data_IF_660131811491
#
_entry.id   IF_660131811491
#
_cell.length_a   1.000
_cell.length_b   1.000
_cell.length_c   1.000
_cell.angle_alpha   90.00
_cell.angle_beta   90.00
_cell.angle_gamma   90.00
#
_symmetry.space_group_name_H-M   'P 1'
#
loop_
_entity.id
_entity.type
_entity.pdbx_description
1 polymer ?
#
# COMPACT_ATOMS: atom_id res chain seq x y z
N UNK A 1 13.77 10.59 14.32
CA UNK A 1 14.81 9.48 14.41
C UNK A 1 13.02 8.61 14.07
N UNK A 2 12.67 7.82 13.16
CA UNK A 2 14.02 7.70 11.92
C UNK A 2 12.65 7.44 10.85
N UNK A 3 11.85 8.17 9.98
CA UNK A 3 11.56 8.18 8.54
C UNK A 3 11.81 7.45 7.28
N UNK A 4 12.00 6.56 7.36
CA UNK A 4 12.96 5.93 6.32
C UNK A 4 12.33 4.56 5.62
N UNK A 5 11.25 4.72 5.30
CA UNK A 5 10.73 4.17 4.08
C UNK A 5 11.45 3.84 2.98
N UNK A 6 12.35 2.96 2.56
CA UNK A 6 13.34 3.06 1.48
C UNK A 6 12.72 2.65 0.32
N UNK A 7 12.13 1.66 0.42
CA UNK A 7 11.84 1.08 -0.89
C UNK A 7 9.83 0.42 -0.60
N UNK A 8 9.07 0.72 -1.22
CA UNK A 8 7.54 0.43 -1.03
C UNK A 8 7.53 -1.11 -2.40
N UNK A 9 7.01 -2.09 -1.92
CA UNK A 9 6.98 -2.96 -3.11
C UNK A 9 5.14 -3.20 -3.04
N UNK A 10 4.58 -2.54 -4.10
CA UNK A 10 3.11 -2.68 -4.02
C UNK A 10 2.83 -3.70 -4.74
N UNK A 11 1.96 -4.68 -4.22
CA UNK A 11 1.86 -5.86 -4.81
C UNK A 11 -0.20 -5.81 -4.92
N UNK A 12 -0.97 -4.96 -4.45
CA UNK A 12 -2.00 -4.82 -4.80
C UNK A 12 -2.49 -4.65 -6.22
N UNK A 13 -3.64 -5.67 -6.41
CA UNK A 13 -4.00 -5.49 -8.19
C UNK A 13 -4.75 -4.67 -8.15
N UNK A 14 -4.37 -3.51 -9.21
CA UNK A 14 -4.88 -2.59 -9.22
C UNK A 14 -6.15 -2.55 -10.34
N UNK A 15 -6.62 -3.98 -11.23
CA UNK A 15 -7.58 -4.32 -11.48
C UNK A 15 -8.64 -4.14 -10.90
N UNK A 16 -8.82 -4.68 -9.54
CA UNK A 16 -9.56 -4.83 -8.58
C UNK A 16 -10.15 -3.78 -8.04
N UNK A 17 -10.10 -2.66 -8.18
CA UNK A 17 -10.71 -1.41 -8.11
C UNK A 17 -11.87 -0.93 -9.07
N UNK A 18 -12.41 -0.60 -8.23
CA UNK A 18 -13.95 -0.77 -8.65
C UNK A 18 -13.91 0.77 -8.07
N UNK A 19 -14.06 2.10 -8.67
CA UNK A 19 -14.75 3.31 -8.56
C UNK A 19 -15.58 3.97 -9.07
N UNK A 20 -17.04 4.42 -8.54
CA UNK A 20 -17.83 4.75 -8.90
C UNK A 20 -17.78 6.44 -9.37
N UNK A 21 -17.04 7.06 -8.69
CA UNK A 21 -17.42 8.58 -8.73
C UNK A 21 -15.77 9.43 -9.05
N UNK A 22 -14.73 8.87 -9.27
CA UNK A 22 -13.26 9.36 -9.37
C UNK A 22 -12.42 8.46 -10.65
N UNK A 23 -11.78 9.09 -11.07
CA UNK A 23 -10.88 8.59 -11.85
C UNK A 23 -9.28 7.67 -10.68
N UNK A 24 -8.73 6.87 -10.81
CA UNK A 24 -7.88 6.17 -9.81
C UNK A 24 -6.41 6.89 -9.57
N UNK A 25 -6.13 8.10 -10.13
CA UNK A 25 -5.14 9.11 -9.66
C UNK A 25 -6.03 9.92 -9.28
N UNK A 26 -6.85 10.59 -9.20
CA UNK A 26 -8.08 11.47 -8.43
C UNK A 26 -8.02 10.40 -6.97
N UNK A 27 -8.31 9.34 -7.01
CA UNK A 27 -8.58 8.81 -5.82
C UNK A 27 -7.03 8.86 -4.92
N UNK A 28 -5.78 8.33 -5.49
CA UNK A 28 -4.30 8.03 -5.46
C UNK A 28 -3.95 9.67 -4.62
N UNK A 29 -4.42 10.72 -5.41
CA UNK A 29 -4.31 12.39 -4.84
C UNK A 29 -4.94 12.17 -3.55
N UNK A 30 -6.21 11.91 -3.52
CA UNK A 30 -7.01 11.83 -2.26
C UNK A 30 -6.49 11.00 -1.09
N UNK A 31 -6.29 9.76 -1.51
CA UNK A 31 -5.31 8.79 -0.35
C UNK A 31 -4.18 9.98 0.16
N UNK A 32 -2.80 10.64 -0.80
CA UNK A 32 -1.85 11.02 -0.61
C UNK A 32 -1.90 12.27 0.50
N UNK A 33 -3.10 12.95 0.10
CA UNK A 33 -3.65 14.52 0.87
C UNK A 33 -3.38 14.03 2.39
N UNK A 34 -3.69 12.65 2.53
CA UNK A 34 -3.72 12.12 4.50
C UNK A 34 -4.62 12.75 4.63
N UNK A 35 -5.96 13.52 4.26
CA UNK A 35 -7.29 14.02 4.64
C UNK A 35 -8.35 13.28 4.92
N UNK A 36 -8.74 12.63 5.89
CA UNK A 36 -9.80 11.63 5.90
C UNK A 36 -10.89 11.90 5.56
N UNK A 37 -11.21 13.45 5.27
CA UNK A 37 -12.48 13.62 4.80
C UNK A 37 -12.51 13.70 3.34
N UNK A 38 -11.17 13.57 2.31
CA UNK A 38 -11.21 13.44 0.94
C UNK A 38 -11.14 12.07 1.14
N UNK A 39 -10.76 11.18 2.01
CA UNK A 39 -11.01 9.45 1.42
C UNK A 39 -12.21 8.88 1.44
N UNK A 40 -12.82 9.64 2.45
CA UNK A 40 -14.39 9.25 2.88
C UNK A 40 -15.21 9.26 1.60
N UNK A 41 -14.59 10.85 0.51
CA UNK A 41 -15.56 11.22 -0.49
C UNK A 41 -15.20 9.97 -1.79
N UNK A 42 -14.47 9.08 -1.47
CA UNK A 42 -13.69 7.78 -2.58
C UNK A 42 -14.66 6.82 -2.55
N UNK A 43 -15.83 6.66 -3.77
CA UNK A 43 -16.92 5.72 -3.39
C UNK A 43 -16.49 4.66 -4.86
N UNK A 44 -16.73 3.47 -3.90
CA UNK A 44 -16.77 2.25 -4.41
C UNK A 44 -15.93 0.84 -3.50
N UNK A 45 -15.46 0.02 -4.35
CA UNK A 45 -14.38 -1.14 -3.46
C UNK A 45 -12.78 -0.95 -3.96
N UNK A 46 -12.23 -0.70 -2.95
CA UNK A 46 -10.91 -0.02 -3.21
C UNK A 46 -9.65 -0.38 -2.28
N UNK A 47 -8.43 -0.63 -2.74
CA UNK A 47 -7.49 -0.62 -1.85
C UNK A 47 -6.17 -0.10 -2.48
N UNK A 48 -6.03 1.08 -1.98
CA UNK A 48 -4.90 2.39 -2.72
C UNK A 48 -3.72 2.36 -2.20
N UNK A 49 -2.63 2.70 -2.77
CA UNK A 49 -1.56 2.86 -1.98
C UNK A 49 -1.02 4.21 -2.93
N UNK A 50 -0.59 5.10 -2.25
CA UNK A 50 0.30 6.75 -2.75
C UNK A 50 1.61 7.02 -1.95
N UNK A 51 2.49 7.36 -2.64
CA UNK A 51 3.70 7.71 -2.12
C UNK A 51 3.99 9.33 -2.62
N UNK A 52 4.42 9.98 -1.61
CA UNK A 52 5.40 11.18 -1.93
C UNK A 52 6.56 11.32 -1.01
N UNK A 53 7.55 11.34 -1.82
CA UNK A 53 9.02 10.81 -1.50
C UNK A 53 9.02 9.75 -0.40
N UNK A 54 8.93 9.72 0.91
CA UNK A 54 9.32 9.19 2.11
C UNK A 54 7.98 8.02 2.53
N UNK A 55 6.85 9.15 2.58
CA UNK A 55 5.61 9.40 2.84
C UNK A 55 4.66 8.39 2.35
N UNK A 56 4.28 7.10 2.65
CA UNK A 56 3.60 6.25 2.06
C UNK A 56 2.35 6.38 3.08
N UNK A 57 1.04 6.60 2.10
CA UNK A 57 -0.41 6.80 3.12
C UNK A 57 -1.13 5.47 1.96
N UNK A 58 -2.01 4.97 2.67
CA UNK A 58 -2.62 3.57 2.32
C UNK A 58 -4.19 3.92 3.01
N UNK A 59 -5.01 3.55 1.90
CA UNK A 59 -6.68 3.44 2.58
C UNK A 59 -7.30 2.56 1.76
N UNK A 60 -8.08 2.10 2.08
CA UNK A 60 -8.84 1.10 1.37
C UNK A 60 -10.30 1.02 2.07
N UNK A 61 -11.07 0.41 1.05
CA UNK A 61 -12.68 0.36 1.71
C UNK A 61 -12.87 -0.78 2.40
N UNK A 62 -14.33 -1.25 2.59
CA UNK A 62 -14.47 -2.03 4.28
C UNK A 62 -14.35 -3.72 3.61
N UNK A 63 -14.52 -3.77 1.89
CA UNK A 63 -14.30 -4.74 2.30
C UNK A 63 -13.42 -5.89 0.87
N UNK A 64 -12.29 -4.31 0.92
CA UNK A 64 -10.94 -4.86 -0.19
C UNK A 64 -9.98 -5.24 1.08
N UNK A 65 -9.14 -6.45 1.23
CA UNK A 65 -8.53 -6.89 2.38
C UNK A 65 -6.96 -5.95 1.38
N UNK A 66 -6.28 -5.17 3.22
CA UNK A 66 -4.87 -4.86 2.61
C UNK A 66 -4.42 -5.11 3.73
N UNK A 67 -2.94 -5.90 3.74
CA UNK A 67 -1.89 -6.23 4.64
C UNK A 67 -0.64 -5.41 4.10
N UNK A 68 -0.10 -5.56 4.89
CA UNK A 68 1.83 -4.54 4.98
C UNK A 68 2.64 -5.48 5.72
N UNK A 69 3.63 -5.49 5.28
CA UNK A 69 5.04 -6.05 5.79
C UNK A 69 6.08 -5.19 5.68
N UNK A 70 6.51 -4.82 6.91
CA UNK A 70 7.77 -3.53 6.94
C UNK A 70 9.25 -4.68 6.99
N UNK A 71 9.67 -5.10 6.17
CA UNK A 71 11.23 -5.90 6.04
C UNK A 71 12.59 -5.26 6.12
N UNK A 72 13.21 -5.72 7.46
CA UNK A 72 14.64 -4.64 7.72
C UNK A 72 15.47 -5.49 6.61
N UNK A 73 16.11 -4.23 6.19
CA UNK A 73 17.24 -4.43 4.91
C UNK A 73 18.52 -3.45 5.55
N UNK A 74 19.66 -4.16 5.09
CA UNK A 74 20.78 -3.07 5.72
C UNK A 74 20.88 -1.42 5.15
N UNK A 75 20.29 -1.73 3.61
CA UNK A 75 20.03 -0.16 3.06
C UNK A 75 18.88 0.56 3.49
N UNK A 76 18.23 0.09 4.35
CA UNK A 76 16.98 0.98 4.48
C UNK A 76 15.25 -0.31 4.48
N UNK A 77 14.63 -0.59 5.69
CA UNK A 77 13.74 -1.09 5.66
C UNK A 77 12.81 -0.83 3.94
N UNK A 78 12.33 -2.44 4.06
CA UNK A 78 11.31 -2.20 2.47
C UNK A 78 10.08 -2.37 3.09
N UNK A 79 8.94 -1.62 2.46
CA UNK A 79 7.48 -1.58 3.16
C UNK A 79 6.75 -2.92 2.25
N UNK A 80 6.66 -3.95 2.09
CA UNK A 80 5.66 -4.94 1.31
C UNK A 80 4.06 -4.76 1.57
N UNK A 81 3.40 -4.26 0.37
CA UNK A 81 1.70 -3.85 0.56
C UNK A 81 0.83 -5.17 -0.61
N UNK A 82 0.06 -5.75 0.63
CA UNK A 82 -0.36 -6.59 -0.96
C UNK A 82 -1.71 -7.29 0.08
N UNK A 83 -2.76 -7.84 -0.69
CA UNK A 83 -4.16 -8.12 -0.08
C UNK A 83 -3.99 -9.51 0.05
N UNK A 84 -3.13 -10.57 0.04
CA UNK A 84 -3.05 -11.51 0.97
C UNK A 84 -1.45 -11.66 1.44
N UNK A 85 -1.51 -12.58 2.93
CA UNK A 85 -0.61 -13.16 3.59
C UNK A 85 0.83 -13.92 2.81
N UNK A 86 0.37 -14.32 2.21
CA UNK A 86 1.00 -15.77 1.23
C UNK A 86 1.46 -14.97 0.04
N UNK A 87 1.21 -14.08 -0.47
CA UNK A 87 1.89 -12.65 -1.30
C UNK A 87 2.52 -12.53 -1.02
N UNK A 88 3.02 -11.43 -0.05
CA UNK A 88 4.18 -10.96 0.84
C UNK A 88 4.63 -12.06 1.15
N UNK A 89 4.44 -13.08 1.94
CA UNK A 89 5.48 -14.33 2.29
C UNK A 89 6.40 -14.36 0.74
N UNK A 90 5.81 -14.68 -0.63
CA UNK A 90 6.61 -15.07 -1.52
C UNK A 90 7.31 -14.22 -1.95
N UNK A 91 7.00 -12.87 -2.09
CA UNK A 91 7.66 -11.30 -2.07
C UNK A 91 8.96 -11.43 -1.50
N UNK A 92 8.94 -11.64 0.17
CA UNK A 92 9.92 -11.97 1.07
C UNK A 92 10.69 -13.14 1.10
N UNK A 93 10.11 -14.08 0.15
CA UNK A 93 11.54 -15.63 -0.21
C UNK A 93 12.10 -14.67 -1.77
N UNK A 94 11.28 -14.35 -2.30
CA UNK A 94 11.91 -13.95 -3.54
C UNK A 94 13.31 -13.16 -3.27
N UNK A 95 12.84 -11.96 -2.40
CA UNK A 95 14.30 -11.27 -2.00
C UNK A 95 15.02 -11.97 -0.74
N UNK A 96 14.60 -12.90 -0.73
CA UNK A 96 16.17 -13.77 0.34
C UNK A 96 15.46 -13.47 1.94
N UNK A 97 14.61 -12.37 2.10
CA UNK A 97 14.08 -11.74 3.39
C UNK A 97 13.35 -12.16 4.13
N UNK A 98 12.34 -13.71 3.76
CA UNK A 98 11.17 -14.41 4.60
C UNK A 98 11.57 -14.88 6.22
N UNK A 99 13.15 -14.93 6.32
CA UNK A 99 13.18 -15.36 8.05
C UNK A 99 13.07 -14.49 9.11
N UNK A 100 12.15 -13.19 8.51
CA UNK A 100 11.58 -12.06 9.21
C UNK A 100 10.65 -12.28 9.76
N UNK A 101 9.44 -13.01 8.50
CA UNK A 101 8.44 -12.92 8.77
C UNK A 101 7.83 -13.78 9.61
#
# INVERSE_FOLDING_TARGET
MDHYIERVVDLLEPSLNHLHNLSMDEARQRVLSGKPEAVREIDGSFALLARDGKTVRMARSLDRPMRYFLAKRQEGPALIVADRIDTIYNQLKAEGLDRQF
#
